data_IF_411595463477
#
_entry.id   IF_411595463477
#
_cell.length_a   1.000
_cell.length_b   1.000
_cell.length_c   1.000
_cell.angle_alpha   90.00
_cell.angle_beta   90.00
_cell.angle_gamma   90.00
#
_symmetry.space_group_name_H-M   'P 1'
#
loop_
_entity.id
_entity.type
_entity.pdbx_description
1 polymer ?
#
# COMPACT_ATOMS: atom_id res chain seq x y z
N UNK A 1 43.91 5.32 2.26
CA UNK A 1 42.80 6.07 1.60
C UNK A 1 41.66 4.89 1.56
N UNK A 2 40.81 4.28 1.43
CA UNK A 2 40.38 3.38 0.94
C UNK A 2 38.97 4.23 0.48
N UNK A 3 39.10 3.97 -0.80
CA UNK A 3 37.98 4.35 -1.89
C UNK A 3 36.43 3.81 -1.50
N UNK A 4 35.83 4.11 -1.39
CA UNK A 4 34.24 3.43 -0.68
C UNK A 4 33.80 2.46 -2.19
N UNK A 5 33.40 1.37 -1.81
CA UNK A 5 32.88 0.33 -3.17
C UNK A 5 31.49 0.67 -3.62
N UNK A 6 31.67 1.35 -4.59
CA UNK A 6 29.77 1.45 -5.29
C UNK A 6 29.28 0.48 -5.31
N UNK A 7 28.22 0.43 -5.25
CA UNK A 7 27.14 -0.70 -4.27
C UNK A 7 27.12 -1.43 -6.33
N UNK A 8 26.78 -2.99 -6.49
CA UNK A 8 26.85 -3.06 -7.82
C UNK A 8 25.46 -3.00 -8.53
N UNK A 9 25.52 -2.26 -9.80
CA UNK A 9 24.32 -2.05 -10.20
C UNK A 9 23.73 -3.31 -10.70
N UNK A 10 22.43 -3.99 -10.36
CA UNK A 10 22.10 -5.13 -10.81
C UNK A 10 21.12 -4.85 -12.22
N UNK A 11 21.15 -5.96 -13.11
CA UNK A 11 20.72 -6.17 -14.49
C UNK A 11 18.75 -6.50 -14.35
N UNK A 12 18.02 -6.00 -15.63
CA UNK A 12 16.91 -6.40 -15.45
C UNK A 12 16.80 -7.78 -14.69
N UNK A 13 17.09 -8.78 -15.39
CA UNK A 13 16.84 -9.87 -14.84
C UNK A 13 17.08 -9.92 -13.40
N UNK A 14 18.16 -9.91 -12.86
CA UNK A 14 18.59 -9.76 -11.29
C UNK A 14 17.68 -9.07 -10.43
N UNK A 15 16.60 -8.07 -11.34
CA UNK A 15 15.57 -7.37 -10.43
C UNK A 15 14.48 -7.51 -10.62
N UNK A 16 14.05 -8.19 -11.67
CA UNK A 16 12.81 -8.87 -11.43
C UNK A 16 13.10 -10.14 -10.79
N UNK A 17 14.20 -10.86 -10.45
CA UNK A 17 13.95 -12.12 -9.49
C UNK A 17 13.99 -11.77 -8.60
N UNK A 18 14.78 -10.69 -7.90
CA UNK A 18 14.78 -10.31 -6.94
C UNK A 18 12.95 -9.51 -6.45
N UNK A 19 12.50 -8.94 -7.23
CA UNK A 19 11.18 -8.53 -7.25
C UNK A 19 10.46 -9.86 -7.04
N UNK A 20 10.56 -10.77 -7.67
CA UNK A 20 9.75 -12.02 -7.56
C UNK A 20 9.56 -12.57 -6.22
N UNK A 21 11.23 -12.50 -5.68
CA UNK A 21 11.29 -13.45 -4.41
C UNK A 21 10.58 -12.21 -3.22
N UNK A 22 10.54 -11.03 -3.21
CA UNK A 22 10.51 -9.95 -2.62
C UNK A 22 8.53 -10.09 -2.34
N UNK A 23 8.66 -9.84 -3.54
CA UNK A 23 6.64 -9.40 -3.50
C UNK A 23 6.14 -11.22 -2.68
N UNK A 24 7.03 -11.83 -2.53
CA UNK A 24 6.22 -13.06 -1.62
C UNK A 24 6.18 -12.85 -0.36
N UNK A 25 6.80 -12.00 0.34
CA UNK A 25 7.44 -11.85 1.92
C UNK A 25 6.05 -11.21 2.40
N UNK A 26 5.81 -12.60 3.53
CA UNK A 26 4.53 -12.06 4.35
C UNK A 26 4.92 -11.15 4.93
N UNK A 27 3.04 -10.46 4.91
CA UNK A 27 3.41 -8.79 5.40
C UNK A 27 2.14 -8.79 6.71
N UNK A 28 2.43 -9.02 8.02
CA UNK A 28 1.22 -8.73 9.03
C UNK A 28 0.68 -7.76 8.61
N UNK A 29 -0.85 -7.52 8.22
CA UNK A 29 -1.61 -6.13 7.98
C UNK A 29 -1.75 -6.08 9.39
N UNK A 30 -1.53 -4.09 9.97
CA UNK A 30 -1.90 -3.85 11.09
C UNK A 30 -3.77 -3.75 11.01
N UNK A 31 -4.01 -4.84 12.09
CA UNK A 31 -5.57 -4.37 12.25
C UNK A 31 -6.32 -2.84 12.46
N UNK A 32 -5.35 -2.26 12.91
CA UNK A 32 -6.04 -0.36 12.87
C UNK A 32 -6.39 -0.20 11.30
N UNK A 33 -5.65 -0.56 10.33
CA UNK A 33 -5.54 -0.26 8.98
C UNK A 33 -4.56 0.63 8.20
N UNK A 34 -4.68 0.99 7.27
CA UNK A 34 -3.96 1.62 6.63
C UNK A 34 -4.19 3.44 6.46
N UNK A 35 -3.40 4.05 6.29
CA UNK A 35 -3.57 5.31 5.56
C UNK A 35 -3.01 5.94 4.08
N UNK A 36 -3.85 6.59 3.23
CA UNK A 36 -3.82 7.17 2.40
C UNK A 36 -3.64 8.65 3.09
N UNK A 37 -2.31 9.08 2.47
CA UNK A 37 -1.38 10.20 3.02
C UNK A 37 -1.87 10.96 1.68
N UNK A 38 -2.39 12.56 1.86
CA UNK A 38 -2.41 13.35 0.46
C UNK A 38 -2.70 14.68 1.16
N UNK A 39 -2.19 15.47 0.35
CA UNK A 39 -2.03 17.08 -0.03
C UNK A 39 -3.51 17.60 -0.55
N UNK A 40 -4.03 18.32 -0.09
CA UNK A 40 -5.01 19.22 -0.39
C UNK A 40 -4.80 20.64 -0.92
N UNK A 41 -4.31 20.96 -2.12
CA UNK A 41 -3.72 22.17 -2.41
C UNK A 41 -4.12 23.65 -2.17
N UNK A 42 -5.38 23.41 -1.94
CA UNK A 42 -6.43 24.51 -1.35
C UNK A 42 -7.27 24.29 -0.26
N UNK A 43 -7.14 24.34 0.72
CA UNK A 43 -6.27 25.38 1.58
C UNK A 43 -4.65 25.20 2.11
N UNK A 44 -3.91 23.97 1.61
CA UNK A 44 -2.70 23.99 2.01
C UNK A 44 -2.41 22.85 2.76
N UNK A 45 -3.21 22.15 2.85
CA UNK A 45 -3.21 21.29 3.88
C UNK A 45 -2.76 19.57 3.71
N UNK A 46 -2.27 18.94 5.33
CA UNK A 46 -1.87 17.97 4.81
C UNK A 46 -3.35 16.60 5.23
N UNK A 47 -3.84 15.63 4.34
CA UNK A 47 -5.01 15.28 4.63
C UNK A 47 -4.09 13.63 4.96
N UNK A 48 -5.29 12.90 5.85
CA UNK A 48 -5.24 11.60 5.65
C UNK A 48 -5.88 10.80 5.73
N UNK A 49 -6.68 9.64 4.64
CA UNK A 49 -8.14 9.17 4.59
C UNK A 49 -7.41 7.53 4.76
N UNK A 50 -8.02 7.18 6.46
CA UNK A 50 -8.27 5.93 7.37
C UNK A 50 -8.72 4.90 6.10
N UNK A 51 -8.12 3.66 6.54
CA UNK A 51 -9.09 2.45 5.78
C UNK A 51 -8.96 1.54 6.33
N UNK A 52 -9.47 0.50 6.21
CA UNK A 52 -10.15 -0.67 6.90
C UNK A 52 -8.64 -1.44 6.06
N UNK A 53 -7.91 -2.67 6.88
CA UNK A 53 -7.33 -3.85 6.22
C UNK A 53 -8.57 -4.98 6.11
N UNK A 54 -9.97 -4.81 5.71
CA UNK A 54 -10.39 -6.20 6.19
C UNK A 54 -10.20 -7.17 4.77
N UNK A 55 -9.68 -8.19 4.93
CA UNK A 55 -9.14 -9.09 4.09
C UNK A 55 -9.76 -10.87 4.57
N UNK A 56 -11.05 -11.11 3.65
CA UNK A 56 -11.62 -12.70 4.04
C UNK A 56 -10.76 -13.82 4.15
N UNK A 57 -11.11 -14.61 4.29
CA UNK A 57 -10.49 -15.98 4.42
C UNK A 57 -10.01 -16.50 3.33
N UNK A 58 -9.83 -16.34 2.22
CA UNK A 58 -9.33 -16.55 1.05
C UNK A 58 -8.29 -15.24 0.19
N UNK A 59 -7.97 -14.50 1.36
CA UNK A 59 -6.66 -13.36 1.17
C UNK A 59 -7.30 -12.26 0.31
N UNK A 60 -8.26 -11.85 0.10
CA UNK A 60 -9.10 -10.79 -1.12
C UNK A 60 -9.33 -10.25 -0.07
N UNK A 61 -8.83 -8.89 -0.35
CA UNK A 61 -9.25 -7.14 0.38
C UNK A 61 -11.02 -7.02 0.03
N UNK A 62 -11.76 -6.57 1.44
CA UNK A 62 -13.12 -7.07 0.85
C UNK A 62 -13.37 -5.29 1.39
N UNK A 63 -14.83 -5.19 0.73
CA UNK A 63 -15.58 -3.91 1.93
C UNK A 63 -15.99 -4.59 2.82
N UNK A 64 -15.45 -3.38 4.15
CA UNK A 64 -16.25 -3.88 4.80
C UNK A 64 -17.94 -3.75 5.72
N UNK A 65 -18.01 -2.86 5.04
CA UNK A 65 -19.38 -3.22 5.35
C UNK A 65 -20.77 -4.42 4.24
N UNK A 66 -20.27 -4.51 2.89
CA UNK A 66 -20.52 -5.37 1.94
C UNK A 66 -19.92 -7.06 2.39
N UNK A 67 -18.73 -7.03 2.15
CA UNK A 67 -17.84 -8.20 2.35
C UNK A 67 -17.30 -8.51 1.32
N UNK A 68 -17.93 -7.76 -0.27
CA UNK A 68 -17.27 -7.94 -1.16
C UNK A 68 -15.92 -8.30 -1.54
N UNK A 69 -15.38 -8.59 -2.53
CA UNK A 69 -13.94 -8.59 -3.13
C UNK A 69 -14.30 -7.10 -3.68
N UNK A 70 -12.87 -6.24 -3.52
CA UNK A 70 -12.67 -5.18 -3.76
C UNK A 70 -11.79 -5.45 -5.88
N UNK A 71 -12.35 -5.14 -6.69
CA UNK A 71 -11.37 -5.24 -7.74
C UNK A 71 -10.83 -4.75 -8.18
N UNK A 72 -9.81 -5.59 -8.99
CA UNK A 72 -8.34 -4.67 -8.97
C UNK A 72 -8.49 -3.87 -10.60
N UNK A 73 -9.17 -4.13 -11.49
CA UNK A 73 -9.86 -3.20 -12.26
C UNK A 73 -10.89 -1.83 -12.31
N UNK A 74 -10.92 -1.09 -12.66
CA UNK A 74 -11.71 0.30 -12.22
C UNK A 74 -11.47 0.85 -11.13
N UNK A 75 -12.02 2.14 -11.52
CA UNK A 75 -12.10 3.27 -9.98
C UNK A 75 -13.06 2.86 -9.07
N UNK A 76 -13.20 2.21 -8.56
CA UNK A 76 -13.50 2.02 -6.49
C UNK A 76 -13.21 2.58 -5.82
N UNK A 77 -14.69 3.37 -5.72
CA UNK A 77 -14.27 4.40 -4.30
C UNK A 77 -14.36 3.50 -3.65
N UNK A 78 -12.95 3.28 -2.35
CA UNK A 78 -13.12 2.43 -1.25
C UNK A 78 -13.50 3.64 -0.44
N UNK A 79 -14.74 3.41 0.68
CA UNK A 79 -14.96 3.75 2.14
C UNK A 79 -13.59 3.83 2.67
N UNK A 80 -13.79 4.98 3.02
CA UNK A 80 -12.56 5.49 4.14
C UNK A 80 -13.30 5.74 5.33
N UNK A 81 -12.72 5.19 6.68
CA UNK A 81 -13.29 5.51 7.83
C UNK A 81 -13.40 6.55 8.48
N UNK A 82 -12.22 7.25 8.08
CA UNK A 82 -12.39 8.73 8.86
C UNK A 82 -11.67 9.70 7.70
N UNK A 83 -11.57 10.65 8.18
CA UNK A 83 -10.34 11.66 7.30
C UNK A 83 -10.06 13.06 8.21
N UNK A 84 -8.81 12.89 8.71
CA UNK A 84 -7.92 13.65 9.11
C UNK A 84 -7.11 14.86 8.57
N UNK A 85 -7.50 15.79 8.63
CA UNK A 85 -6.90 17.39 8.18
C UNK A 85 -6.16 18.10 9.22
N UNK A 86 -5.00 18.34 8.61
CA UNK A 86 -4.17 19.20 9.91
C UNK A 86 -3.04 20.45 8.91
#
# INVERSE_FOLDING_TARGET
>A
MTQPTLPRRLNAQELADLDNQLSKRFIELDPGGYFLIYLEPEPGLICAKHFSNFINEKGLACDPETGEPLPCEGNVQRSHTHIYKG
#
